data_IF_392389388227
#
_entry.id   IF_392389388227
#
_cell.length_a   1.000
_cell.length_b   1.000
_cell.length_c   1.000
_cell.angle_alpha   90.00
_cell.angle_beta   90.00
_cell.angle_gamma   90.00
#
_symmetry.space_group_name_H-M   'P 1'
#
loop_
_entity.id
_entity.type
_entity.pdbx_description
1 polymer ?
#
# COMPACT_ATOMS: atom_id res chain seq x y z
N UNK A 1 32.81 34.83 23.03
CA UNK A 1 31.61 34.65 22.17
C UNK A 1 31.51 32.64 22.26
N UNK A 2 32.14 32.22 23.06
CA UNK A 2 32.33 30.50 23.63
C UNK A 2 30.90 30.37 24.23
N UNK A 3 30.41 31.14 24.99
CA UNK A 3 29.41 30.90 26.46
C UNK A 3 28.30 30.51 25.09
N UNK A 4 27.46 30.73 23.90
CA UNK A 4 26.97 29.85 23.57
C UNK A 4 26.52 29.02 22.88
N UNK A 5 28.15 28.56 22.75
CA UNK A 5 28.42 27.38 21.62
C UNK A 5 28.07 26.29 22.83
N UNK A 6 28.52 26.14 23.96
CA UNK A 6 28.79 25.44 24.98
C UNK A 6 27.44 25.23 25.71
N UNK A 7 26.59 26.23 25.74
CA UNK A 7 24.85 26.36 25.86
C UNK A 7 23.87 25.59 24.66
N UNK A 8 24.20 25.81 23.38
CA UNK A 8 24.19 24.63 22.24
C UNK A 8 24.10 23.49 22.08
N UNK A 9 25.60 23.14 22.82
CA UNK A 9 25.74 21.43 23.20
C UNK A 9 25.14 20.74 23.99
N UNK A 10 25.01 21.74 25.10
CA UNK A 10 24.14 21.29 26.52
C UNK A 10 22.62 21.50 26.21
N UNK A 11 22.23 21.70 25.31
CA UNK A 11 20.69 21.52 24.89
C UNK A 11 20.18 20.48 24.09
N UNK A 12 21.35 20.48 23.22
CA UNK A 12 21.01 19.83 22.34
C UNK A 12 21.53 18.29 22.77
N UNK A 13 22.24 17.82 23.62
CA UNK A 13 22.39 16.73 24.35
C UNK A 13 21.23 16.20 25.31
N UNK A 14 20.69 17.21 25.82
CA UNK A 14 19.57 16.95 26.72
C UNK A 14 18.53 17.04 25.89
N UNK A 15 17.98 17.52 24.65
CA UNK A 15 17.65 17.22 23.72
C UNK A 15 17.56 15.46 23.31
N UNK A 16 18.94 15.24 22.80
CA UNK A 16 18.87 13.84 22.63
C UNK A 16 18.65 12.88 23.54
N UNK A 17 18.91 13.50 24.73
CA UNK A 17 18.46 12.24 25.90
C UNK A 17 17.08 12.20 26.28
N UNK A 18 16.04 12.90 25.27
CA UNK A 18 14.37 12.75 25.73
C UNK A 18 14.37 11.57 24.84
N UNK A 19 13.57 10.36 25.27
CA UNK A 19 13.29 9.65 24.39
C UNK A 19 11.69 9.94 23.46
N UNK A 20 11.55 9.44 22.22
CA UNK A 20 10.68 9.97 21.33
C UNK A 20 9.27 10.62 21.53
N UNK A 21 8.62 9.95 22.74
CA UNK A 21 8.01 10.40 22.97
C UNK A 21 7.47 11.18 24.49
N UNK A 22 8.87 11.44 24.62
CA UNK A 22 8.98 12.50 25.99
C UNK A 22 8.31 14.24 25.75
N UNK A 23 7.54 14.56 26.53
CA UNK A 23 7.41 16.05 26.41
C UNK A 23 8.60 17.06 26.45
N UNK A 24 8.89 17.77 25.76
CA UNK A 24 10.08 18.84 25.93
C UNK A 24 9.93 19.33 26.82
N UNK A 25 11.15 19.96 27.63
CA UNK A 25 10.83 20.89 28.79
C UNK A 25 10.56 22.47 27.83
N UNK A 26 9.79 23.07 28.35
CA UNK A 26 9.72 24.56 27.56
C UNK A 26 10.84 25.14 27.51
N UNK A 27 12.00 24.88 28.10
CA UNK A 27 13.24 25.44 28.39
C UNK A 27 14.22 25.40 26.74
N UNK A 28 13.89 23.99 26.77
CA UNK A 28 14.81 23.61 25.88
C UNK A 28 14.07 24.02 24.50
N UNK A 29 12.96 23.89 24.12
CA UNK A 29 11.89 24.17 22.75
C UNK A 29 12.67 25.50 23.04
N UNK A 30 12.38 26.71 24.00
CA UNK A 30 12.51 28.32 23.80
C UNK A 30 13.79 28.62 23.22
N UNK A 31 14.91 27.72 23.07
CA UNK A 31 16.03 27.62 22.98
C UNK A 31 16.49 27.15 21.48
N UNK A 32 15.87 25.91 20.84
CA UNK A 32 15.50 25.41 20.07
C UNK A 32 14.73 26.26 18.92
N UNK A 33 14.10 27.19 19.37
CA UNK A 33 13.00 27.85 18.06
C UNK A 33 13.98 29.33 17.96
N UNK A 34 14.85 29.94 19.19
CA UNK A 34 15.56 31.09 18.81
C UNK A 34 16.66 31.20 18.26
N UNK A 35 17.18 30.01 18.61
CA UNK A 35 18.94 29.62 18.01
C UNK A 35 18.57 28.83 16.39
N UNK A 36 18.96 29.28 15.39
CA UNK A 36 18.96 28.69 14.21
C UNK A 36 19.86 27.60 14.04
N UNK A 37 20.79 27.54 14.51
CA UNK A 37 21.69 26.06 14.58
C UNK A 37 21.13 25.25 15.19
N UNK A 38 20.57 25.07 16.20
CA UNK A 38 19.89 23.91 16.85
C UNK A 38 18.57 23.49 16.21
N UNK A 39 17.65 24.79 15.51
CA UNK A 39 16.45 24.44 14.65
C UNK A 39 17.20 23.76 13.33
N UNK A 40 17.99 23.52 13.04
CA UNK A 40 18.49 23.40 11.41
C UNK A 40 19.32 21.95 11.83
N UNK A 41 19.96 21.66 12.80
CA UNK A 41 20.06 20.37 13.21
C UNK A 41 19.07 19.33 13.62
N UNK A 42 17.97 20.03 14.52
CA UNK A 42 16.86 18.80 14.78
C UNK A 42 16.21 18.85 13.42
N UNK A 43 15.96 19.74 12.44
CA UNK A 43 14.91 19.35 11.49
C UNK A 43 15.64 18.08 10.23
N UNK A 44 17.11 18.36 10.72
CA UNK A 44 17.95 17.48 10.22
C UNK A 44 17.87 15.87 10.34
N UNK A 45 17.77 16.13 11.63
CA UNK A 45 17.49 14.76 12.58
C UNK A 45 16.17 14.31 12.27
N UNK A 46 15.21 14.92 12.42
CA UNK A 46 13.93 14.33 11.82
C UNK A 46 13.87 13.73 10.30
N UNK A 47 13.76 14.77 9.15
CA UNK A 47 14.42 14.13 8.37
C UNK A 47 15.00 12.96 7.92
N UNK A 48 16.15 12.63 8.77
CA UNK A 48 17.12 11.66 8.97
C UNK A 48 16.06 10.27 9.58
N UNK A 49 15.56 10.79 10.50
CA UNK A 49 14.32 10.10 10.96
C UNK A 49 13.48 9.48 9.74
N UNK A 50 12.84 10.39 9.19
CA UNK A 50 11.72 10.24 8.27
C UNK A 50 12.22 9.19 6.99
N UNK A 51 13.48 9.18 6.57
CA UNK A 51 13.67 8.75 5.33
C UNK A 51 14.40 7.03 6.42
N UNK A 52 14.58 7.17 6.90
CA UNK A 52 15.57 5.68 7.64
C UNK A 52 14.00 5.20 8.11
N UNK A 53 12.59 5.85 9.10
CA UNK A 53 11.50 5.01 9.23
C UNK A 53 10.93 4.42 8.10
N UNK A 54 11.14 5.25 6.46
CA UNK A 54 10.46 4.68 5.36
C UNK A 54 11.60 3.71 4.65
N UNK A 55 12.43 3.59 4.93
CA UNK A 55 13.05 2.36 4.83
C UNK A 55 12.52 1.44 5.58
N UNK A 56 12.33 1.74 6.89
CA UNK A 56 12.21 0.49 7.45
C UNK A 56 10.68 -0.04 7.77
N UNK A 57 9.58 0.65 7.23
CA UNK A 57 8.43 0.38 6.74
C UNK A 57 8.42 -0.24 5.36
N UNK A 58 9.29 0.50 4.60
CA UNK A 58 9.77 -0.62 3.13
C UNK A 58 10.64 -1.78 3.12
N UNK A 59 11.24 -1.58 4.02
CA UNK A 59 12.68 -2.73 3.91
C UNK A 59 12.89 -3.67 4.67
N UNK A 60 11.64 -4.79 4.97
CA UNK A 60 12.15 -6.19 4.49
C UNK A 60 11.14 -6.61 3.27
N UNK A 61 11.25 -6.12 2.21
CA UNK A 61 10.61 -6.62 1.10
C UNK A 61 11.84 -6.74 -0.21
N UNK A 62 12.31 -8.47 -0.23
CA UNK A 62 13.13 -8.16 -1.45
C UNK A 62 12.21 -7.79 -2.58
N UNK A 63 12.83 -7.44 -3.56
CA UNK A 63 11.94 -7.02 -4.87
C UNK A 63 11.00 -6.07 -4.96
N UNK A 64 11.19 -5.21 -5.87
CA UNK A 64 10.77 -4.62 -6.84
C UNK A 64 9.07 -4.48 -7.09
N UNK A 65 8.88 -3.84 -5.92
CA UNK A 65 7.58 -2.61 -6.11
C UNK A 65 7.15 -1.90 -6.59
N UNK A 66 7.34 -1.96 -7.94
CA UNK A 66 6.66 -1.77 -8.96
C UNK A 66 5.12 -1.56 -8.90
N UNK A 67 4.32 -0.19 -8.28
CA UNK A 67 3.67 0.30 -8.04
C UNK A 67 2.48 0.22 -9.20
N UNK A 68 2.53 -1.18 -9.73
CA UNK A 68 1.43 -1.61 -11.05
C UNK A 68 0.26 -1.25 -10.39
N UNK A 69 -0.57 -0.49 -10.46
CA UNK A 69 -1.68 -0.18 -10.48
C UNK A 69 -2.38 -1.70 -11.81
N UNK A 70 -2.51 -2.34 -11.20
CA UNK A 70 -3.29 -3.79 -12.25
C UNK A 70 -4.33 -3.34 -12.63
N UNK A 71 -4.35 -2.48 -14.39
CA UNK A 71 -4.79 -1.65 -15.01
C UNK A 71 -6.15 -2.53 -15.41
N UNK A 72 -7.36 -2.51 -14.49
CA UNK A 72 -8.45 -3.10 -15.28
C UNK A 72 -8.80 -3.44 -16.79
N UNK A 73 -8.52 -2.94 -17.77
CA UNK A 73 -8.80 -3.48 -18.91
C UNK A 73 -7.70 -4.33 -19.18
N UNK A 74 -6.21 -4.98 -18.65
CA UNK A 74 -5.88 -5.82 -19.14
C UNK A 74 -6.65 -6.92 -18.17
N UNK A 75 -7.17 -7.07 -17.19
CA UNK A 75 -8.06 -8.59 -16.90
C UNK A 75 -9.49 -8.28 -17.65
N UNK A 76 -10.17 -7.20 -17.90
CA UNK A 76 -11.27 -7.44 -19.09
C UNK A 76 -10.49 -8.24 -20.38
N UNK A 77 -9.82 -8.00 -21.05
CA UNK A 77 -9.18 -8.69 -22.03
C UNK A 77 -8.19 -10.11 -21.83
N UNK A 78 -8.24 -10.18 -20.77
CA UNK A 78 -8.11 -11.74 -20.09
C UNK A 78 -9.19 -12.57 -19.93
N UNK A 79 -10.03 -12.37 -19.43
CA UNK A 79 -11.47 -12.68 -19.27
C UNK A 79 -12.31 -12.79 -20.85
N UNK A 80 -12.35 -12.07 -21.73
CA UNK A 80 -12.27 -12.12 -23.23
C UNK A 80 -11.43 -12.97 -23.78
N UNK A 81 -10.29 -13.32 -23.41
CA UNK A 81 -9.44 -13.98 -24.58
C UNK A 81 -9.69 -15.66 -24.02
N UNK A 82 -10.17 -15.67 -22.41
CA UNK A 82 -10.42 -17.25 -22.01
C UNK A 82 -11.61 -17.47 -22.24
N UNK A 83 -12.40 -16.36 -22.30
CA UNK A 83 -13.76 -17.19 -22.91
C UNK A 83 -13.97 -17.29 -24.53
N UNK A 84 -13.39 -17.02 -25.21
CA UNK A 84 -12.70 -17.17 -26.78
C UNK A 84 -12.27 -18.24 -27.12
N UNK A 85 -10.95 -18.62 -26.34
CA UNK A 85 -10.80 -20.27 -25.99
C UNK A 85 -11.83 -20.94 -25.73
N UNK A 86 -12.41 -20.94 -24.88
CA UNK A 86 -13.46 -22.26 -24.38
C UNK A 86 -14.49 -22.18 -25.55
N UNK A 87 -14.66 -21.40 -26.08
CA UNK A 87 -15.90 -21.58 -27.23
C UNK A 87 -15.26 -22.38 -28.38
N UNK A 88 -14.13 -21.75 -28.57
CA UNK A 88 -13.44 -22.23 -29.69
C UNK A 88 -13.07 -23.56 -29.42
N UNK A 89 -12.85 -24.18 -28.30
CA UNK A 89 -12.32 -25.26 -28.61
C UNK A 89 -13.79 -26.25 -28.53
N UNK A 90 -15.01 -25.94 -27.36
CA UNK A 90 -15.56 -26.37 -27.19
C UNK A 90 -16.39 -26.81 -29.00
N UNK A 91 -16.13 -26.09 -29.74
CA UNK A 91 -16.71 -26.46 -31.02
C UNK A 91 -15.93 -27.81 -31.30
N UNK A 92 -14.73 -27.21 -31.58
CA UNK A 92 -13.68 -28.39 -31.71
C UNK A 92 -13.61 -29.71 -31.30
N UNK A 93 -14.16 -29.73 -30.10
CA UNK A 93 -14.38 -30.70 -28.90
C UNK A 93 -15.36 -31.48 -29.25
N UNK A 94 -16.57 -30.76 -30.23
CA UNK A 94 -17.63 -31.35 -30.35
C UNK A 94 -18.10 -33.29 -30.87
N UNK A 95 -17.24 -33.73 -31.76
CA UNK A 95 -17.05 -34.59 -32.11
C UNK A 95 -16.29 -35.86 -30.96
N UNK A 96 -15.97 -35.26 -30.30
CA UNK A 96 -15.01 -36.44 -29.03
C UNK A 96 -15.82 -36.72 -28.26
N UNK A 97 -15.34 -38.13 -27.50
CA UNK A 97 -16.25 -39.11 -26.71
C UNK A 97 -17.03 -37.88 -25.54
N UNK A 98 -18.13 -38.10 -24.48
CA UNK A 98 -18.79 -37.60 -23.65
C UNK A 98 -17.69 -37.18 -22.56
N UNK A 99 -17.01 -38.42 -22.37
CA UNK A 99 -16.08 -38.27 -20.73
C UNK A 99 -15.02 -37.10 -21.01
N UNK A 100 -14.22 -37.17 -22.33
CA UNK A 100 -13.26 -36.43 -22.74
C UNK A 100 -14.13 -34.57 -22.72
N UNK A 101 -15.59 -34.23 -23.47
CA UNK A 101 -16.11 -33.13 -23.13
C UNK A 101 -16.02 -32.87 -21.53
N UNK A 102 -16.89 -33.33 -20.69
CA UNK A 102 -16.93 -33.65 -19.21
C UNK A 102 -15.67 -33.27 -18.96
N UNK A 103 -14.51 -33.88 -18.88
CA UNK A 103 -13.25 -33.33 -18.22
C UNK A 103 -12.63 -32.13 -18.61
N UNK A 104 -12.67 -31.51 -20.22
CA UNK A 104 -12.54 -30.31 -20.66
C UNK A 104 -13.58 -29.10 -19.94
N UNK A 105 -14.67 -29.23 -19.43
CA UNK A 105 -15.83 -28.27 -18.94
C UNK A 105 -15.20 -28.26 -17.52
N UNK A 106 -15.36 -29.35 -16.98
CA UNK A 106 -14.68 -29.15 -15.85
C UNK A 106 -13.23 -28.06 -15.38
N UNK A 107 -12.53 -28.14 -16.32
CA UNK A 107 -10.99 -28.22 -16.36
C UNK A 107 -11.64 -26.50 -16.29
N UNK A 108 -11.53 -26.22 -17.63
CA UNK A 108 -11.95 -24.79 -17.83
C UNK A 108 -12.90 -24.03 -16.74
N UNK A 109 -14.18 -24.31 -16.16
CA UNK A 109 -14.84 -24.35 -15.45
C UNK A 109 -13.79 -24.00 -13.86
N UNK A 110 -12.79 -24.81 -13.51
CA UNK A 110 -12.16 -24.79 -12.55
C UNK A 110 -10.85 -23.57 -12.69
N UNK A 111 -10.88 -23.43 -14.16
CA UNK A 111 -9.90 -22.08 -14.24
C UNK A 111 -10.56 -20.55 -13.81
N UNK A 112 -11.46 -20.87 -14.47
CA UNK A 112 -12.51 -19.90 -14.59
C UNK A 112 -12.78 -19.07 -13.04
N UNK A 113 -13.15 -20.23 -12.00
CA UNK A 113 -13.36 -20.30 -10.84
C UNK A 113 -11.77 -19.47 -10.09
N UNK A 114 -10.50 -20.11 -10.16
CA UNK A 114 -9.65 -19.32 -9.91
C UNK A 114 -8.85 -17.46 -10.45
N UNK A 115 -9.41 -17.44 -11.79
CA UNK A 115 -9.37 -16.57 -12.56
C UNK A 115 -10.10 -15.52 -12.05
N UNK A 116 -11.35 -15.77 -11.57
CA UNK A 116 -12.91 -14.75 -10.94
C UNK A 116 -12.12 -14.68 -9.41
N UNK A 117 -11.53 -15.55 -8.36
CA UNK A 117 -10.75 -15.51 -7.67
C UNK A 117 -9.98 -14.50 -7.50
N UNK A 118 -8.72 -14.61 -7.94
CA UNK A 118 -7.54 -13.78 -8.49
C UNK A 118 -8.13 -12.37 -8.73
N UNK A 119 -8.91 -12.10 -9.42
CA UNK A 119 -9.71 -10.75 -10.32
C UNK A 119 -10.06 -10.04 -8.90
N UNK A 120 -11.21 -10.43 -8.20
CA UNK A 120 -11.73 -10.25 -6.85
C UNK A 120 -10.93 -10.11 -5.74
N UNK A 121 -9.75 -10.63 -5.60
CA UNK A 121 -8.84 -10.87 -4.66
C UNK A 121 -7.91 -9.24 -4.99
N UNK A 122 -7.22 -9.50 -6.03
CA UNK A 122 -6.44 -8.37 -6.93
C UNK A 122 -7.17 -7.10 -6.82
N UNK A 123 -8.53 -6.61 -7.15
CA UNK A 123 -9.27 -5.50 -7.08
C UNK A 123 -10.06 -4.90 -6.11
N UNK A 124 -9.97 -5.97 -4.59
CA UNK A 124 -11.01 -5.29 -3.17
C UNK A 124 -10.54 -4.81 -2.48
N UNK A 125 -8.63 -4.42 -2.74
CA UNK A 125 -8.83 -2.98 -2.25
C UNK A 125 -9.31 -1.82 -2.75
N UNK A 126 -9.69 -1.88 -3.87
CA UNK A 126 -10.20 -0.38 -4.53
C UNK A 126 -11.81 -0.36 -3.78
N UNK A 127 -12.54 -1.51 -3.81
CA UNK A 127 -13.98 -1.71 -2.96
C UNK A 127 -13.84 -1.04 -1.65
N UNK A 128 -12.91 -1.64 -0.81
CA UNK A 128 -12.49 -1.52 0.38
C UNK A 128 -12.65 -0.18 0.52
N UNK A 129 -11.65 0.41 -0.09
CA UNK A 129 -11.43 2.19 -0.34
C UNK A 129 -12.71 3.21 -0.93
N UNK A 130 -13.26 2.45 -1.31
CA UNK A 130 -14.80 2.85 -2.01
C UNK A 130 -15.53 2.74 -0.80
N UNK A 131 -15.71 1.65 -0.15
CA UNK A 131 -16.92 1.61 0.93
C UNK A 131 -16.26 2.75 2.21
N UNK A 132 -14.95 2.70 2.45
CA UNK A 132 -14.32 3.39 3.63
C UNK A 132 -14.59 5.27 3.58
N UNK A 133 -14.43 5.46 2.30
CA UNK A 133 -14.95 7.05 1.15
C UNK A 133 -16.21 7.35 1.51
N UNK A 134 -17.40 6.66 1.43
CA UNK A 134 -19.00 6.66 1.79
C UNK A 134 -19.16 7.32 3.24
N UNK A 135 -19.92 8.65 3.04
CA UNK A 135 -20.28 9.38 4.21
C UNK A 135 -21.35 7.90 4.68
N UNK A 136 -21.46 8.40 6.42
CA UNK A 136 -22.06 7.23 7.26
C UNK A 136 -23.44 7.54 6.49
N UNK A 137 -24.25 8.74 6.21
CA UNK A 137 -25.45 8.57 5.51
C UNK A 137 -25.72 7.75 4.58
N UNK A 138 -25.18 7.37 3.76
CA UNK A 138 -25.07 6.62 2.13
C UNK A 138 -25.20 5.31 2.46
N UNK A 139 -24.89 4.62 3.54
CA UNK A 139 -25.62 3.42 3.80
C UNK A 139 -26.37 3.10 4.24
N UNK A 140 -27.35 4.55 4.40
CA UNK A 140 -28.87 3.58 5.10
C UNK A 140 -29.96 4.56 4.25
N UNK A 141 -29.85 4.75 2.78
CA UNK A 141 -30.69 4.69 2.31
C UNK A 141 -31.48 3.81 1.82
N UNK A 142 -32.96 3.20 1.91
CA UNK A 142 -33.30 1.77 1.27
C UNK A 142 -33.52 2.18 0.08
N UNK A 143 -33.24 1.59 -1.01
CA UNK A 143 -33.34 1.62 -2.25
C UNK A 143 -35.08 1.52 -2.28
N UNK A 144 -35.69 2.62 -3.08
CA UNK A 144 -36.83 3.61 -3.08
C UNK A 144 -36.91 3.09 -4.65
#
# INVERSE_FOLDING_TARGET
MKNNEKKCEMIMDAYLSLDKNEIVPLKITAHLLMCRECRTAVRRLSVAERLASRTMKNGFGTSAQNENHISMTKWVIGGFAMTSLLLLFGITMRDSSPAQQIVFYLTFAAAICIYCAVFVAGNLDFFIKTIKKLPPTAILKPLR
#
